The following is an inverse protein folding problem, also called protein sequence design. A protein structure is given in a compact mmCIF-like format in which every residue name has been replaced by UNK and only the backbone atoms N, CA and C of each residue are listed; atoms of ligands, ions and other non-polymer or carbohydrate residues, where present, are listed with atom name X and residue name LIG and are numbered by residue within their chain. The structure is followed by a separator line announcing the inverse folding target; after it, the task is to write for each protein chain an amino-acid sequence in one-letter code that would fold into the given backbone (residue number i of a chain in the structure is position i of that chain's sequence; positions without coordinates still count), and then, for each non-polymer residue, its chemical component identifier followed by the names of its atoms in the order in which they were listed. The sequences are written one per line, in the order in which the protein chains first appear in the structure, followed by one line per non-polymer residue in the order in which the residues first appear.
data_IF_489402303032
#
_entry.id   IF_489402303032
#
_cell.length_a   1.000
_cell.length_b   1.000
_cell.length_c   1.000
_cell.angle_alpha   90.00
_cell.angle_beta   90.00
_cell.angle_gamma   90.00
#
_symmetry.space_group_name_H-M   'P 1'
#
loop_
_entity.id
_entity.type
_entity.pdbx_description
1 polymer ?
#
# COMPACT_ATOMS: atom_id res chain seq x y z
N UNK A 1 -19.63 -8.26 -11.36
CA UNK A 1 -20.60 -7.12 -10.39
C UNK A 1 -21.27 -6.03 -11.37
N UNK A 2 -22.44 -5.83 -11.17
CA UNK A 2 -23.25 -5.37 -12.38
C UNK A 2 -22.90 -3.43 -12.03
N UNK A 3 -22.95 -2.60 -12.70
CA UNK A 3 -22.03 -1.44 -12.51
C UNK A 3 -23.22 -0.22 -11.99
N UNK A 4 -22.50 0.18 -10.60
CA UNK A 4 -24.12 1.34 -10.74
C UNK A 4 -24.91 2.01 -11.02
N UNK A 5 -25.00 2.23 -12.63
CA UNK A 5 -25.47 2.63 -13.62
C UNK A 5 -26.96 1.55 -13.73
N UNK A 6 -26.49 0.13 -13.94
CA UNK A 6 -27.45 -0.54 -14.18
C UNK A 6 -28.24 -0.50 -13.07
N UNK A 7 -27.71 -0.84 -11.83
CA UNK A 7 -28.42 -0.37 -10.82
C UNK A 7 -30.16 0.35 -11.08
N UNK A 8 -29.61 1.53 -10.64
CA UNK A 8 -30.28 3.17 -11.64
C UNK A 8 -31.52 2.51 -12.22
N UNK A 9 -30.91 1.86 -13.09
CA UNK A 9 -32.16 2.01 -14.19
C UNK A 9 -32.71 0.91 -14.20
N UNK A 10 -32.63 -0.27 -13.59
CA UNK A 10 -33.40 -1.35 -12.99
C UNK A 10 -34.40 -1.34 -11.44
N UNK A 11 -33.76 -0.15 -10.77
CA UNK A 11 -34.56 0.56 -9.95
C UNK A 11 -35.83 1.31 -10.32
N UNK A 12 -36.05 1.98 -11.57
CA UNK A 12 -36.76 2.68 -12.00
C UNK A 12 -38.32 1.86 -12.98
N UNK A 13 -37.66 0.82 -13.14
CA UNK A 13 -38.72 -0.27 -13.69
C UNK A 13 -39.68 -1.02 -12.77
N UNK A 14 -38.79 -1.21 -11.51
CA UNK A 14 -39.73 -1.75 -10.75
C UNK A 14 -41.03 -0.89 -10.25
N UNK A 15 -40.78 0.67 -9.90
CA UNK A 15 -41.78 1.35 -9.46
C UNK A 15 -43.14 1.55 -10.54
N UNK A 16 -43.17 0.92 -11.73
CA UNK A 16 -44.10 1.62 -13.12
C UNK A 16 -45.44 0.73 -12.44
N UNK A 17 -44.95 -0.65 -11.71
CA UNK A 17 -45.74 -1.51 -11.73
C UNK A 17 -46.60 -1.14 -10.41
N UNK A 18 -46.25 -0.78 -9.39
CA UNK A 18 -47.52 -0.57 -8.24
C UNK A 18 -48.33 0.57 -8.02
N UNK A 19 -48.27 1.47 -9.19
CA UNK A 19 -49.56 2.31 -9.12
C UNK A 19 -50.84 1.34 -9.36
N UNK A 20 -51.17 0.87 -9.00
CA UNK A 20 -52.34 -0.30 -9.47
C UNK A 20 -53.19 -0.86 -8.01
N UNK A 21 -52.39 -0.67 -7.07
CA UNK A 21 -52.95 -1.79 -6.03
C UNK A 21 -52.74 -1.09 -4.51
N UNK A 22 -53.84 -0.53 -4.12
CA UNK A 22 -54.01 0.28 -2.34
C UNK A 22 -53.88 -0.76 -1.55
N UNK A 23 -52.57 -1.34 -1.58
CA UNK A 23 -52.04 -2.04 -0.49
C UNK A 23 -50.73 -0.76 0.34
N UNK A 24 -51.02 -0.70 1.26
CA UNK A 24 -50.23 -0.31 1.92
C UNK A 24 -48.83 -1.00 2.40
N UNK A 25 -48.06 -0.02 1.96
CA UNK A 25 -46.85 -1.04 2.02
C UNK A 25 -45.78 -0.57 2.89
N UNK A 26 -46.04 -1.19 4.07
CA UNK A 26 -45.36 -1.09 4.53
C UNK A 26 -43.65 -1.11 4.89
N UNK A 27 -43.22 -0.41 4.39
CA UNK A 27 -41.58 -0.35 3.74
C UNK A 27 -40.98 -0.51 5.35
N UNK A 28 -40.59 -1.78 5.80
CA UNK A 28 -39.44 -2.26 6.47
C UNK A 28 -38.46 -1.72 6.42
N UNK A 29 -37.86 -0.56 6.07
CA UNK A 29 -36.47 -0.03 5.98
C UNK A 29 -36.07 -1.15 7.16
N UNK A 30 -34.92 -1.82 6.73
CA UNK A 30 -34.65 -2.22 7.88
C UNK A 30 -33.14 -1.27 7.86
N UNK A 31 -32.95 -0.55 8.71
CA UNK A 31 -31.33 0.45 9.22
C UNK A 31 -30.50 -0.38 9.30
N UNK A 32 -30.01 -0.79 8.53
CA UNK A 32 -28.79 -1.08 8.46
C UNK A 32 -28.03 -0.25 8.62
N UNK A 33 -27.55 -0.32 10.32
CA UNK A 33 -26.72 0.69 10.89
C UNK A 33 -25.27 0.51 10.53
N UNK A 34 -24.58 0.80 10.16
CA UNK A 34 -22.83 0.05 9.70
C UNK A 34 -22.29 -0.17 10.93
N UNK A 35 -22.60 -1.08 11.66
CA UNK A 35 -21.79 -1.08 13.00
C UNK A 35 -20.17 -0.27 12.85
N UNK A 36 -19.89 0.83 13.58
CA UNK A 36 -18.66 2.00 13.56
C UNK A 36 -17.74 0.61 13.96
N UNK A 37 -17.44 -0.21 13.00
CA UNK A 37 -16.16 -1.31 12.97
C UNK A 37 -14.67 -0.62 13.65
N UNK A 38 -14.52 0.92 13.72
CA UNK A 38 -13.21 1.64 13.86
C UNK A 38 -12.64 1.32 15.60
N UNK A 39 -11.81 1.64 15.36
CA UNK A 39 -10.86 1.50 14.22
C UNK A 39 -10.27 0.78 13.50
N UNK A 40 -9.64 0.70 12.20
CA UNK A 40 -9.27 -0.92 11.34
C UNK A 40 -8.13 -0.60 11.03
N UNK A 41 -7.46 -1.63 9.95
CA UNK A 41 -6.46 -1.50 9.44
C UNK A 41 -6.06 -2.35 8.52
N UNK A 42 -5.74 -2.58 7.10
CA UNK A 42 -6.06 -3.54 6.12
C UNK A 42 -4.80 -3.13 5.23
N UNK A 43 -3.58 -4.43 5.18
CA UNK A 43 -2.77 -4.04 4.30
C UNK A 43 -2.42 -5.55 3.44
N UNK A 44 -1.57 -4.92 2.71
CA UNK A 44 -1.10 -6.41 1.53
C UNK A 44 -0.60 -7.15 2.12
N UNK A 45 -0.72 -8.40 1.31
CA UNK A 45 -0.04 -9.74 1.72
C UNK A 45 0.29 -9.93 3.14
N UNK A 46 1.59 -11.13 3.13
CA UNK A 46 1.89 -11.69 4.42
C UNK A 46 2.09 -11.00 5.63
N UNK A 47 3.10 -10.42 5.33
CA UNK A 47 4.07 -9.54 5.95
C UNK A 47 3.08 -7.79 6.42
N UNK A 48 1.73 -8.23 5.63
CA UNK A 48 0.66 -7.16 6.18
C UNK A 48 0.52 -7.21 7.67
N UNK A 49 0.52 -8.58 8.07
CA UNK A 49 0.52 -8.64 9.33
C UNK A 49 1.17 -8.54 10.25
N UNK A 50 2.52 -8.02 10.43
CA UNK A 50 3.64 -7.65 10.97
C UNK A 50 3.40 -5.96 10.96
N UNK A 51 2.96 -5.79 9.75
CA UNK A 51 2.39 -4.30 9.74
C UNK A 51 1.40 -4.07 10.42
N UNK A 52 0.49 -4.24 10.30
CA UNK A 52 -0.27 -4.22 10.73
C UNK A 52 -0.63 -4.06 12.22
N UNK A 53 0.07 -4.99 13.21
CA UNK A 53 0.79 -5.09 14.80
C UNK A 53 0.69 -3.91 14.99
N UNK A 54 2.28 -3.39 14.75
CA UNK A 54 2.77 -1.83 14.51
C UNK A 54 1.29 -0.96 14.31
N UNK A 55 0.83 -1.03 13.46
CA UNK A 55 -0.34 0.27 13.34
C UNK A 55 -1.14 0.13 14.35
N UNK A 56 -1.33 -0.80 14.41
CA UNK A 56 -2.62 -1.21 16.12
C UNK A 56 -2.07 -0.33 17.03
N UNK A 57 -0.77 -0.73 17.56
CA UNK A 57 -0.33 0.23 18.58
C UNK A 57 -0.95 1.85 18.85
N UNK A 58 -0.71 2.27 16.97
CA UNK A 58 -1.21 3.85 17.25
C UNK A 58 -2.87 3.96 17.46
N UNK A 59 -3.66 3.17 16.63
CA UNK A 59 -5.05 3.07 16.93
C UNK A 59 -5.64 3.15 17.74
N UNK A 60 -4.77 2.01 18.59
CA UNK A 60 -5.65 1.48 20.12
C UNK A 60 -5.50 2.42 20.88
N UNK A 61 -4.10 3.19 21.02
CA UNK A 61 -4.18 4.40 21.55
C UNK A 61 -4.93 6.05 20.82
N UNK A 62 -5.66 5.80 20.52
CA UNK A 62 -6.48 6.81 19.71
C UNK A 62 -5.45 7.44 18.71
N UNK A 63 -4.64 7.14 18.17
CA UNK A 63 -3.83 8.29 17.08
C UNK A 63 -3.97 8.17 16.00
N UNK A 64 -3.62 8.87 15.44
CA UNK A 64 -4.12 9.56 13.67
C UNK A 64 -3.82 7.98 12.75
N UNK A 65 -4.77 8.13 11.70
CA UNK A 65 -4.60 6.97 10.65
C UNK A 65 -3.23 6.92 10.16
N UNK A 66 -3.05 8.49 9.35
CA UNK A 66 -2.15 8.60 8.60
C UNK A 66 -0.63 8.19 9.48
N UNK A 67 -0.26 8.54 10.99
CA UNK A 67 0.60 8.17 11.84
C UNK A 67 0.58 6.42 11.90
N UNK A 68 -0.58 5.88 12.02
CA UNK A 68 -0.89 4.42 12.09
C UNK A 68 -0.10 3.57 10.82
N UNK A 69 -0.81 4.21 9.48
CA UNK A 69 0.02 3.66 8.29
C UNK A 69 1.15 3.84 7.66
N UNK A 70 1.79 5.19 8.36
CA UNK A 70 3.50 5.31 8.34
C UNK A 70 4.00 4.31 8.95
N UNK A 71 3.88 3.81 10.51
CA UNK A 71 4.26 2.91 11.24
C UNK A 71 4.23 1.53 11.14
N UNK A 72 3.25 1.40 10.14
CA UNK A 72 3.08 0.20 9.85
C UNK A 72 3.95 -0.69 8.31
N UNK A 73 4.12 0.33 7.52
CA UNK A 73 4.76 0.01 6.19
C UNK A 73 6.11 0.14 6.54
N UNK A 74 6.67 1.15 7.36
CA UNK A 74 7.91 0.83 7.90
C UNK A 74 8.75 -0.82 8.57
N UNK A 75 7.77 -1.53 8.88
CA UNK A 75 8.26 -2.82 9.34
C UNK A 75 8.87 -3.59 8.07
N UNK A 76 7.97 -3.84 6.99
CA UNK A 76 8.73 -4.34 5.84
C UNK A 76 9.56 -3.50 5.04
N UNK A 77 9.78 -2.10 5.04
CA UNK A 77 10.51 -1.48 4.57
C UNK A 77 12.42 -1.18 5.11
N UNK A 78 11.95 -1.90 6.61
CA UNK A 78 12.73 -2.10 7.29
C UNK A 78 13.72 -3.56 7.51
N UNK A 79 13.09 -4.41 6.75
CA UNK A 79 13.28 -6.01 6.57
C UNK A 79 14.07 -6.39 5.51
N UNK A 80 15.48 -7.28 5.81
CA UNK A 80 16.18 -7.29 5.07
C UNK A 80 16.22 -8.49 3.97
N UNK A 81 14.90 -9.52 4.71
CA UNK A 81 14.62 -10.69 4.08
C UNK A 81 13.53 -10.15 3.16
N UNK A 82 12.82 -9.14 3.25
CA UNK A 82 11.70 -9.10 1.98
C UNK A 82 12.85 -8.39 0.90
N UNK A 83 13.06 -9.25 0.09
CA UNK A 83 13.51 -8.33 -1.48
C UNK A 83 12.75 -7.27 -1.95
N UNK A 84 11.59 -6.84 -1.72
CA UNK A 84 10.39 -6.03 -2.56
C UNK A 84 10.33 -4.77 -2.45
N UNK A 85 10.54 -4.76 -1.41
CA UNK A 85 10.41 -3.62 -0.05
C UNK A 85 11.26 -3.35 0.38
N UNK A 86 11.79 -1.63 0.14
CA UNK A 86 13.08 -1.06 0.69
C UNK A 86 14.53 -1.67 1.24
N UNK A 87 15.01 -1.79 2.80
CA UNK A 87 16.56 -2.11 2.59
C UNK A 87 16.12 -3.75 1.93
N UNK A 88 17.20 -4.15 1.09
CA UNK A 88 17.07 -5.51 0.81
C UNK A 88 16.40 -6.00 -0.67
N UNK A 89 15.78 -4.70 -0.77
CA UNK A 89 15.12 -5.16 -1.94
C UNK A 89 15.76 -5.19 -3.26
N UNK A 90 15.13 -5.89 -4.33
CA UNK A 90 16.12 -5.94 -5.64
C UNK A 90 16.25 -4.57 -6.06
N UNK A 91 17.46 -4.54 -6.87
CA UNK A 91 17.71 -3.37 -7.76
C UNK A 91 17.25 -3.29 -9.41
N UNK A 92 17.37 -2.43 -9.57
CA UNK A 92 17.17 -2.55 -11.07
C UNK A 92 18.31 -2.78 -12.27
N UNK A 93 18.31 -3.06 -13.13
CA UNK A 93 19.11 -3.68 -14.31
C UNK A 93 20.47 -3.33 -13.82
N UNK A 94 20.68 -2.45 -13.51
CA UNK A 94 22.23 -1.20 -13.44
C UNK A 94 22.64 -1.64 -11.60
N UNK A 95 21.90 -2.06 -10.83
CA UNK A 95 22.39 -2.03 -9.41
C UNK A 95 21.78 -1.43 -8.61
N UNK A 96 21.17 -0.47 -9.14
CA UNK A 96 20.61 0.78 -8.11
C UNK A 96 19.19 -0.07 -7.49
N UNK A 97 19.24 0.04 -6.07
CA UNK A 97 18.32 0.20 -5.03
C UNK A 97 17.00 1.36 -5.27
N UNK A 98 16.27 1.54 -6.11
CA UNK A 98 15.43 2.88 -6.25
C UNK A 98 13.95 2.71 -5.66
N UNK A 99 13.71 3.11 -4.70
CA UNK A 99 12.06 2.93 -4.43
C UNK A 99 10.95 4.41 -4.58
N UNK A 100 9.88 3.22 -4.62
CA UNK A 100 8.64 4.47 -4.69
C UNK A 100 7.78 4.13 -3.54
N UNK A 101 7.02 5.18 -2.68
CA UNK A 101 6.41 5.58 -2.15
C UNK A 101 5.48 7.02 -1.87
N UNK A 102 4.58 6.68 -1.37
CA UNK A 102 3.17 7.74 -1.43
C UNK A 102 2.56 7.67 -0.27
N UNK A 103 1.96 8.98 0.53
CA UNK A 103 1.19 8.75 1.83
C UNK A 103 0.22 10.00 1.45
N UNK A 104 -1.01 9.61 1.94
CA UNK A 104 -2.23 10.64 2.00
C UNK A 104 -3.21 10.63 3.21
N UNK A 105 -3.13 12.00 3.64
CA UNK A 105 -3.96 11.90 5.27
C UNK A 105 -5.21 12.21 4.56
N UNK A 106 -6.49 11.97 5.67
CA UNK A 106 -7.95 12.47 5.34
C UNK A 106 -8.40 13.86 4.92
N UNK A 107 -7.16 14.87 4.96
CA UNK A 107 -7.60 15.85 4.42
C UNK A 107 -7.39 16.78 2.91
N UNK A 108 -7.01 15.19 2.64
CA UNK A 108 -6.60 15.21 0.83
C UNK A 108 -4.73 15.76 0.80
N UNK A 109 -4.50 15.73 1.55
CA UNK A 109 -3.08 16.42 1.81
C UNK A 109 -2.09 14.44 1.08
N UNK A 110 -0.97 14.87 0.35
CA UNK A 110 -0.69 13.93 0.11
C UNK A 110 1.43 14.36 -0.68
N UNK A 111 1.93 13.35 -0.38
CA UNK A 111 3.19 13.16 -0.40
C UNK A 111 3.73 12.26 -1.33
N UNK A 112 4.83 12.16 -2.05
CA UNK A 112 5.37 11.15 -2.55
C UNK A 112 6.60 11.40 -3.31
N UNK A 113 7.60 10.28 -3.46
CA UNK A 113 8.78 9.84 -3.37
C UNK A 113 8.99 8.75 -4.80
N UNK A 114 9.62 8.94 -5.65
CA UNK A 114 9.80 8.27 -6.81
C UNK A 114 11.86 8.06 -7.45
N UNK A 115 12.08 6.86 -7.64
CA UNK A 115 13.33 6.60 -7.57
C UNK A 115 14.06 7.45 -6.80
N UNK A 116 13.96 7.07 -5.40
CA UNK A 116 14.62 7.27 -4.55
C UNK A 116 15.53 6.21 -3.94
N UNK A 117 17.42 6.51 -3.74
CA UNK A 117 17.82 5.95 -3.40
C UNK A 117 18.49 6.34 -2.42
N UNK A 118 19.09 5.28 -1.40
CA UNK A 118 19.56 4.92 0.14
C UNK A 118 18.67 5.41 0.95
N UNK A 119 17.73 6.15 1.34
CA UNK A 119 16.80 6.19 2.20
C UNK A 119 15.84 5.13 2.26
N UNK A 120 15.89 4.25 3.54
CA UNK A 120 15.74 2.77 3.74
C UNK A 120 13.67 3.16 4.05
N UNK A 121 13.42 4.14 4.58
CA UNK A 121 12.15 4.70 4.60
C UNK A 121 11.54 5.46 3.94
N UNK A 122 11.62 5.29 2.75
CA UNK A 122 10.92 6.15 1.34
C UNK A 122 9.01 6.92 1.97
N UNK A 123 8.32 6.07 2.43
CA UNK A 123 7.35 6.64 3.04
C UNK A 123 7.41 7.71 3.82
N UNK A 124 8.76 8.18 4.85
CA UNK A 124 8.76 9.21 5.86
C UNK A 124 9.20 9.90 4.97
N UNK A 125 9.70 9.76 3.99
CA UNK A 125 10.22 11.22 3.24
C UNK A 125 9.12 11.82 2.35
N UNK A 126 7.70 10.67 2.02
CA UNK A 126 6.84 10.57 0.98
C UNK A 126 6.01 11.69 2.53
N UNK A 127 5.84 11.53 3.50
CA UNK A 127 5.15 12.31 4.31
C UNK A 127 6.02 13.89 4.67
N UNK A 128 7.45 13.82 4.60
CA UNK A 128 8.11 15.05 4.73
C UNK A 128 7.67 15.91 3.31
N UNK A 129 7.46 15.30 1.93
CA UNK A 129 6.79 16.24 0.99
C UNK A 129 5.56 16.12 1.12
N UNK A 130 4.55 15.79 1.55
CA UNK A 130 3.04 16.53 2.13
C UNK A 130 3.39 17.62 3.32
N UNK A 131 4.00 17.14 4.23
CA UNK A 131 4.10 18.12 5.47
C UNK A 131 4.70 19.12 5.29
N UNK A 132 6.08 19.40 4.22
CA UNK A 132 7.15 20.64 4.71
C UNK A 132 7.41 21.28 3.36
N UNK A 133 6.23 20.90 1.91
CA UNK A 133 6.88 21.34 1.26
C UNK A 133 5.19 21.41 -0.02
N UNK A 134 5.15 22.75 -0.82
CA UNK A 134 3.95 22.97 -1.54
C UNK A 134 3.72 21.87 -2.37
N UNK A 135 4.89 21.15 -2.83
CA UNK A 135 4.69 20.15 -4.17
C UNK A 135 3.98 18.48 -3.27
N UNK A 136 3.53 18.08 -4.62
CA UNK A 136 3.17 16.73 -3.59
C UNK A 136 4.27 15.04 -4.19
N UNK A 137 5.31 15.72 -4.60
CA UNK A 137 5.66 14.64 -5.38
C UNK A 137 7.17 15.12 -5.86
N UNK A 138 8.48 14.50 -5.22
CA UNK A 138 9.89 14.32 -5.82
C UNK A 138 10.10 13.29 -6.64
N UNK A 139 11.35 13.21 -7.01
CA UNK A 139 12.17 12.18 -7.80
C UNK A 139 13.45 12.03 -7.64
N UNK A 140 14.60 11.09 -7.48
CA UNK A 140 15.76 10.69 -7.39
C UNK A 140 16.30 11.72 -6.90
N UNK A 141 17.63 12.00 -7.49
CA UNK A 141 18.57 13.17 -6.79
C UNK A 141 17.31 14.10 -5.77
N UNK A 142 16.54 14.82 -6.42
CA UNK A 142 15.95 15.85 -6.00
C UNK A 142 15.30 15.47 -4.17
N UNK A 143 14.74 13.93 -4.72
CA UNK A 143 14.20 13.34 -3.55
C UNK A 143 14.90 13.22 -2.25
N UNK A 144 16.14 12.50 -2.53
CA UNK A 144 17.59 12.17 -1.62
C UNK A 144 17.81 13.89 -1.15
N UNK A 145 18.60 14.68 -1.92
CA UNK A 145 18.31 16.03 -1.72
C UNK A 145 17.57 16.48 -0.45
N UNK A 146 16.58 16.69 -0.25
CA UNK A 146 15.09 17.06 0.39
C UNK A 146 15.69 15.92 1.43
N UNK A 147 15.44 14.20 1.90
CA UNK A 147 15.40 13.82 2.66
C UNK A 147 16.60 14.05 3.34
N UNK A 148 17.63 14.01 3.00
CA UNK A 148 18.83 14.80 3.83
C UNK A 148 18.89 15.85 4.39
N UNK A 149 18.68 16.59 3.84
CA UNK A 149 18.24 17.94 4.04
C UNK A 149 17.16 18.21 5.33
N UNK A 150 16.00 17.35 5.24
CA UNK A 150 15.76 16.91 6.82
C UNK A 150 16.04 15.98 7.74
N UNK A 151 17.04 15.68 7.67
CA UNK A 151 17.87 14.45 8.59
C UNK A 151 17.92 13.05 8.58
N UNK A 152 17.89 12.56 7.40
CA UNK A 152 17.54 11.35 6.80
C UNK A 152 19.01 11.15 6.63
N UNK A 153 19.84 10.08 6.82
CA UNK A 153 21.26 9.36 6.85
C UNK A 153 21.37 8.62 5.42
N UNK A 154 22.64 8.74 4.34
CA UNK A 154 22.11 8.16 3.31
C UNK A 154 22.55 6.33 3.71
N UNK A 155 21.88 5.76 3.09
CA UNK A 155 22.61 3.76 3.65
C UNK A 155 22.07 3.16 2.30
N UNK A 156 23.81 2.13 2.48
CA UNK A 156 23.32 0.90 1.13
C UNK A 156 22.33 -0.19 1.31
N UNK A 157 21.20 0.23 0.65
CA UNK A 157 20.09 -0.62 0.66
C UNK A 157 20.16 -1.76 -0.15
N UNK A 158 21.59 -1.75 -0.70
CA UNK A 158 21.58 -3.04 -1.68
C UNK A 158 22.50 -4.16 -0.77
N UNK A 159 21.94 -4.89 -0.17
CA UNK A 159 22.34 -5.92 0.63
C UNK A 159 23.14 -7.25 -0.36
N UNK A 160 24.01 -8.14 0.26
CA UNK A 160 25.05 -8.75 -0.22
C UNK A 160 24.06 -9.82 -0.97
N UNK A 161 22.77 -10.36 -0.03
CA UNK A 161 22.35 -11.13 -1.01
C UNK A 161 21.35 -10.44 -2.07
N UNK A 162 20.75 -9.43 -2.29
CA UNK A 162 20.23 -8.84 -3.18
C UNK A 162 21.28 -8.85 -4.77
N UNK A 163 22.29 -8.36 -4.04
CA UNK A 163 23.74 -8.28 -4.87
C UNK A 163 24.24 -9.50 -5.56
N UNK A 164 24.13 -10.79 -4.67
CA UNK A 164 24.30 -11.88 -5.40
C UNK A 164 23.35 -12.22 -6.24
N UNK A 165 21.67 -11.99 -5.95
CA UNK A 165 20.69 -12.27 -7.25
C UNK A 165 21.32 -11.79 -7.98
N UNK A 166 20.85 -10.39 -8.25
CA UNK A 166 21.25 -9.60 -9.29
C UNK A 166 22.28 -9.89 -10.13
N UNK A 167 23.75 -10.10 -9.92
CA UNK A 167 24.58 -10.61 -10.88
C UNK A 167 24.36 -12.25 -11.35
N UNK A 168 23.38 -13.21 -10.32
CA UNK A 168 23.01 -14.07 -11.15
C UNK A 168 22.06 -13.56 -12.39
N UNK A 169 21.13 -12.81 -12.29
CA UNK A 169 20.37 -12.16 -13.20
C UNK A 169 21.08 -11.57 -14.64
N UNK A 170 22.28 -11.20 -13.74
CA UNK A 170 23.06 -10.25 -15.27
C UNK A 170 24.00 -11.57 -16.78
N UNK A 171 23.59 -12.82 -15.64
CA UNK A 171 24.56 -13.97 -16.85
C UNK A 171 23.62 -13.77 -17.96
N UNK A 172 22.19 -13.63 -18.23
CA UNK A 172 21.42 -13.66 -18.83
C UNK A 172 20.56 -12.65 -19.18
N UNK A 173 20.44 -11.50 -18.49
CA UNK A 173 19.77 -10.16 -18.39
C UNK A 173 19.00 -10.40 -18.72
N UNK A 174 17.58 -11.35 -18.75
CA UNK A 174 16.46 -11.61 -19.46
C UNK A 174 15.08 -10.79 -18.70
N UNK A 175 14.47 -9.78 -18.92
CA UNK A 175 13.38 -9.20 -18.36
C UNK A 175 12.41 -9.67 -18.74
N UNK A 176 11.28 -10.33 -18.01
CA UNK A 176 10.44 -11.37 -18.82
C UNK A 176 9.17 -10.91 -17.97
N UNK A 177 8.87 -9.35 -17.87
CA UNK A 177 7.88 -8.92 -16.85
C UNK A 177 6.64 -10.05 -17.05
N UNK A 178 6.07 -10.97 -16.37
CA UNK A 178 4.53 -11.16 -15.98
C UNK A 178 3.30 -10.87 -15.14
N UNK A 179 2.07 -10.75 -15.82
CA UNK A 179 1.36 -9.39 -15.52
C UNK A 179 0.50 -10.39 -13.96
N UNK A 180 0.39 -10.04 -12.66
CA UNK A 180 -0.64 -10.74 -11.45
C UNK A 180 0.04 -12.26 -11.40
N UNK A 181 1.55 -12.20 -11.67
CA UNK A 181 2.51 -13.26 -11.35
C UNK A 181 2.26 -13.97 -10.06
N UNK A 182 1.96 -12.65 -8.85
CA UNK A 182 1.40 -13.13 -7.54
C UNK A 182 0.37 -14.38 -7.42
N UNK A 183 -0.38 -14.28 -8.40
CA UNK A 183 -1.55 -15.34 -8.79
C UNK A 183 -1.17 -16.52 -9.10
N UNK A 184 -0.37 -16.74 -9.86
CA UNK A 184 0.36 -18.25 -9.96
C UNK A 184 1.19 -18.96 -9.18
N UNK A 185 2.08 -17.86 -8.95
CA UNK A 185 3.38 -18.27 -8.27
C UNK A 185 3.66 -18.63 -6.61
N UNK A 186 2.59 -18.53 -5.96
CA UNK A 186 2.12 -18.26 -4.46
C UNK A 186 2.11 -20.20 -3.89
N UNK A 187 2.64 -20.69 -2.58
CA UNK A 187 2.10 -22.21 -3.10
C UNK A 187 0.84 -22.66 -2.23
N UNK A 188 0.23 -22.74 -3.16
CA UNK A 188 -1.60 -22.75 -2.83
C UNK A 188 -1.37 -23.86 -1.35
N UNK A 189 -0.95 -24.83 -0.96
CA UNK A 189 -0.71 -25.78 -0.18
C UNK A 189 -0.09 -25.31 0.83
N UNK A 190 0.59 -24.36 1.06
CA UNK A 190 1.42 -23.72 2.28
C UNK A 190 0.53 -21.65 2.47
N UNK A 191 0.44 -21.53 1.20
CA UNK A 191 0.24 -19.93 1.51
C UNK A 191 -1.39 -19.82 1.37
N UNK A 192 -2.22 -18.88 2.34
CA UNK A 192 -4.01 -19.51 2.46
C UNK A 192 -4.38 -18.12 1.11
N UNK A 193 -3.12 -16.90 0.90
CA UNK A 193 -3.60 -16.04 0.22
C UNK A 193 -2.15 -16.17 -0.86
N UNK A 194 -2.22 -15.48 -2.37
CA UNK A 194 -1.95 -14.76 -3.20
C UNK A 194 -0.62 -13.70 -2.41
N UNK A 195 0.57 -13.33 -3.24
CA UNK A 195 1.47 -12.28 -2.80
C UNK A 195 2.36 -13.03 -0.97
N UNK A 196 3.76 -12.64 -1.91
CA UNK A 196 4.72 -12.70 -0.54
C UNK A 196 6.03 -12.34 -0.98
N UNK A 197 7.07 -12.62 -0.34
CA UNK A 197 8.66 -12.33 -0.44
C UNK A 197 8.46 -12.86 -1.37
N UNK A 198 8.34 -13.87 -1.79
CA UNK A 198 9.36 -14.81 -3.09
C UNK A 198 8.12 -14.13 -4.40
N UNK A 199 7.61 -13.27 -4.82
CA UNK A 199 6.75 -12.86 -5.65
C UNK A 199 6.44 -10.94 -5.59
N UNK A 200 6.92 -10.32 -6.43
CA UNK A 200 6.71 -9.08 -6.14
C UNK A 200 6.02 -8.36 -6.61
N UNK A 201 5.31 -7.71 -4.84
CA UNK A 201 3.92 -7.11 -4.80
C UNK A 201 3.94 -6.14 -3.37
N UNK A 202 5.12 -5.05 -3.24
CA UNK A 202 5.32 -3.80 -2.36
C UNK A 202 3.91 -4.35 -0.97
N UNK A 203 4.14 -2.75 -0.35
CA UNK A 203 3.18 -2.69 0.52
C UNK A 203 2.13 -1.91 0.32
N UNK A 204 1.18 -1.67 0.53
CA UNK A 204 -0.54 -0.60 0.61
C UNK A 204 -1.05 -0.96 1.58
N UNK A 205 -1.16 0.03 2.67
CA UNK A 205 -1.89 -0.13 4.06
C UNK A 205 -2.79 0.90 3.95
N UNK A 206 -4.18 0.60 4.26
CA UNK A 206 -5.06 1.51 4.88
C UNK A 206 -5.44 1.64 6.17
N UNK A 207 -6.28 2.76 6.74
CA UNK A 207 -6.39 2.97 8.13
C UNK A 207 -7.54 4.04 8.31
N UNK A 208 -8.71 3.44 9.17
CA UNK A 208 -9.24 4.28 9.75
C UNK A 208 -9.34 4.38 11.38
N UNK A 209 -9.23 5.71 12.24
CA UNK A 209 -9.15 5.68 13.02
C UNK A 209 -10.70 5.62 14.29
N UNK A 210 -10.48 6.09 15.30
CA UNK A 210 -11.35 5.48 16.43
C UNK A 210 -12.43 7.10 16.14
#
# INVERSE_FOLDING_TARGET
MPSRRKFLRNSLLGSAGLVATNIPAVHVVSEHHPANNNPVVVSTWDFGQAANLEAWKILAAGGRAVDAVEVGVKIPEADPANHTIGYGGLPDRDGHVTLDACIMDEAYNCGSVMCLEYIMHPVSVARLVMEKTPHVALSGEGALQFALANGFSKENLLTPESEKMWREWLKTSRYNPEKNVENRLYDKSLDPIPGGPSNHDTIGMVAIDA
#
